data_IF_717305665665
#
_entry.id   IF_717305665665
#
_cell.length_a   1.000
_cell.length_b   1.000
_cell.length_c   1.000
_cell.angle_alpha   90.00
_cell.angle_beta   90.00
_cell.angle_gamma   90.00
#
_symmetry.space_group_name_H-M   'P 1'
#
loop_
_entity.id
_entity.type
_entity.pdbx_description
1 polymer ?
#
# COMPACT_ATOMS: atom_id res chain seq x y z
N UNK A 1 -3.68 -14.24 28.41
CA UNK A 1 -4.79 -14.49 29.15
C UNK A 1 -5.37 -15.48 28.25
N UNK A 2 -5.85 -16.38 29.00
CA UNK A 2 -6.24 -17.59 28.46
C UNK A 2 -8.19 -17.81 28.17
N UNK A 3 -8.15 -16.51 28.61
CA UNK A 3 -10.31 -15.96 27.84
C UNK A 3 -10.23 -15.35 26.61
N UNK A 4 -9.09 -15.00 25.73
CA UNK A 4 -9.11 -14.47 24.56
C UNK A 4 -10.02 -15.27 23.56
N UNK A 5 -10.91 -14.64 22.99
CA UNK A 5 -12.15 -15.01 22.02
C UNK A 5 -11.16 -14.89 21.35
N UNK A 6 -10.84 -16.14 19.91
CA UNK A 6 -10.89 -15.83 18.80
C UNK A 6 -12.01 -15.27 17.78
N UNK A 7 -11.55 -13.64 16.88
CA UNK A 7 -12.50 -13.08 16.27
C UNK A 7 -13.03 -13.64 14.82
N UNK A 8 -11.82 -13.96 14.43
CA UNK A 8 -11.97 -14.37 12.98
C UNK A 8 -10.59 -15.39 13.00
N UNK A 9 -10.58 -16.39 11.85
CA UNK A 9 -9.92 -16.64 11.24
C UNK A 9 -8.94 -15.99 9.90
N UNK A 10 -7.94 -15.84 10.11
CA UNK A 10 -7.24 -15.10 8.14
C UNK A 10 -6.48 -16.15 7.71
N UNK A 11 -6.75 -15.72 6.42
CA UNK A 11 -6.26 -16.98 5.16
C UNK A 11 -4.79 -16.99 5.59
N UNK A 12 -4.49 -17.87 4.51
CA UNK A 12 -2.41 -18.03 4.72
C UNK A 12 -2.21 -16.86 3.34
N UNK A 13 -2.80 -16.61 2.57
CA UNK A 13 -2.57 -15.41 1.90
C UNK A 13 -2.97 -14.23 1.64
N UNK A 14 -3.96 -13.82 2.90
CA UNK A 14 -4.04 -12.43 3.59
C UNK A 14 -3.26 -11.72 3.92
N UNK A 15 -3.51 -10.23 3.78
CA UNK A 15 -2.10 -9.48 3.68
C UNK A 15 -2.58 -9.05 5.24
N UNK A 16 -2.27 -8.42 6.26
CA UNK A 16 -2.10 -8.15 7.35
C UNK A 16 -1.04 -6.60 7.87
N UNK A 17 -1.52 -5.21 8.30
CA UNK A 17 -0.11 -4.29 8.47
C UNK A 17 -0.18 -4.36 10.17
N UNK A 18 0.86 -4.41 10.48
CA UNK A 18 1.35 -4.36 11.31
C UNK A 18 1.63 -3.08 12.17
N UNK A 19 0.89 -2.79 13.41
CA UNK A 19 1.07 -1.26 13.73
C UNK A 19 1.93 -1.41 14.96
N UNK A 20 2.01 -2.85 16.40
CA UNK A 20 2.70 -2.64 17.18
C UNK A 20 3.14 -4.33 17.69
N UNK A 21 4.80 -4.06 17.99
CA UNK A 21 5.49 -5.35 18.35
C UNK A 21 4.80 -4.95 19.56
N UNK A 22 3.49 -5.75 20.38
CA UNK A 22 3.38 -5.60 21.81
C UNK A 22 4.67 -7.16 22.97
N UNK A 23 4.72 -8.19 22.12
CA UNK A 23 5.63 -8.76 23.14
C UNK A 23 6.38 -9.84 21.49
N UNK A 24 7.65 -10.60 22.79
CA UNK A 24 8.30 -11.60 21.26
C UNK A 24 7.10 -12.49 20.61
N UNK A 25 5.93 -12.07 21.10
CA UNK A 25 5.12 -13.67 20.24
C UNK A 25 3.80 -13.04 19.36
N UNK A 26 3.32 -11.60 20.59
CA UNK A 26 1.91 -11.36 19.52
C UNK A 26 2.36 -9.64 18.77
N UNK A 27 1.67 -9.77 18.20
CA UNK A 27 1.64 -8.20 17.06
C UNK A 27 0.18 -7.79 17.23
N UNK A 28 0.09 -6.67 17.43
CA UNK A 28 -1.08 -6.02 16.95
C UNK A 28 -1.16 -5.85 15.13
N UNK A 29 -2.59 -6.05 14.71
CA UNK A 29 -2.22 -5.83 13.33
C UNK A 29 -3.67 -5.30 13.03
N UNK A 30 -3.84 -4.69 11.50
CA UNK A 30 -4.68 -3.94 10.89
C UNK A 30 -4.80 -5.06 9.75
N UNK A 31 -6.39 -5.27 9.12
CA UNK A 31 -6.85 -6.02 8.34
C UNK A 31 -8.06 -5.34 7.90
N UNK A 32 -8.30 -5.54 6.34
CA UNK A 32 -9.57 -5.27 5.57
C UNK A 32 -10.51 -7.12 5.56
N UNK A 33 -11.31 -6.26 6.03
CA UNK A 33 -12.67 -7.53 6.18
C UNK A 33 -14.02 -6.78 5.53
N UNK A 34 -14.80 -7.28 5.01
CA UNK A 34 -16.16 -6.98 4.38
C UNK A 34 -16.42 -5.34 4.06
N UNK A 35 -15.02 -4.91 3.38
CA UNK A 35 -14.71 -3.40 3.54
C UNK A 35 -14.59 -2.46 4.79
N UNK A 36 -14.89 -3.12 6.02
CA UNK A 36 -14.54 -2.71 7.15
C UNK A 36 -13.21 -3.20 7.54
N UNK A 37 -12.33 -1.71 8.48
CA UNK A 37 -11.14 -1.85 8.75
C UNK A 37 -11.32 -2.64 10.46
N UNK A 38 -10.70 -3.63 10.55
CA UNK A 38 -10.61 -4.69 11.68
C UNK A 38 -9.07 -4.35 12.95
N UNK A 39 -8.99 -4.20 13.49
CA UNK A 39 -8.26 -4.54 14.22
C UNK A 39 -8.06 -6.04 15.41
N UNK A 40 -6.93 -6.75 15.35
CA UNK A 40 -6.75 -7.66 16.41
C UNK A 40 -5.05 -8.49 16.85
N UNK A 41 -5.43 -9.29 17.48
CA UNK A 41 -3.73 -9.45 17.58
C UNK A 41 -3.68 -10.75 16.96
N UNK A 42 -2.42 -11.15 16.16
CA UNK A 42 -2.15 -12.27 15.30
C UNK A 42 -0.34 -12.77 16.16
N UNK A 43 -0.22 -14.14 16.02
CA UNK A 43 0.85 -14.70 17.18
C UNK A 43 1.66 -14.92 15.63
N UNK A 44 2.98 -14.26 16.37
CA UNK A 44 4.42 -14.06 15.09
C UNK A 44 4.28 -14.79 13.80
N UNK A 45 4.23 -16.33 14.76
CA UNK A 45 4.70 -17.66 14.12
C UNK A 45 3.68 -17.90 13.10
N UNK A 46 2.52 -17.11 13.02
CA UNK A 46 2.08 -17.15 11.51
C UNK A 46 1.64 -16.11 10.81
N UNK A 47 3.14 -15.70 10.72
CA UNK A 47 3.33 -14.36 9.87
C UNK A 47 4.66 -14.41 9.49
N UNK A 48 4.69 -14.33 7.87
CA UNK A 48 5.54 -13.83 7.10
C UNK A 48 6.09 -12.47 6.19
N UNK A 49 7.04 -11.92 6.81
CA UNK A 49 7.23 -10.32 6.70
C UNK A 49 7.47 -10.41 5.04
N UNK A 50 6.89 -9.89 4.15
CA UNK A 50 6.98 -9.53 2.75
C UNK A 50 8.66 -8.74 2.55
N UNK A 51 9.14 -8.14 3.61
CA UNK A 51 10.26 -8.18 3.26
C UNK A 51 11.76 -9.20 3.42
N UNK A 52 11.05 -10.07 3.53
CA UNK A 52 12.10 -11.52 3.76
C UNK A 52 11.70 -11.97 2.24
N UNK A 53 10.86 -11.59 1.50
CA UNK A 53 11.43 -12.41 0.12
C UNK A 53 12.89 -11.34 -0.81
N UNK A 54 12.71 -11.80 -2.12
CA UNK A 54 13.37 -10.97 -2.92
C UNK A 54 13.29 -9.75 -3.14
N UNK A 55 13.96 -8.50 -2.63
CA UNK A 55 13.72 -7.38 -3.16
C UNK A 55 14.53 -7.39 -4.37
N UNK A 56 13.67 -6.11 -5.34
CA UNK A 56 14.14 -6.61 -6.09
C UNK A 56 14.81 -4.58 -6.42
N UNK A 57 15.75 -4.57 -6.71
CA UNK A 57 16.17 -3.48 -6.75
C UNK A 57 16.15 -2.11 -7.21
N UNK A 58 15.75 -0.76 -6.88
CA UNK A 58 15.32 0.55 -7.70
C UNK A 58 16.54 0.44 -8.41
N UNK A 59 16.18 0.75 -9.71
CA UNK A 59 17.10 1.10 -10.88
C UNK A 59 17.81 2.64 -11.15
N UNK A 60 16.43 3.22 -10.77
CA UNK A 60 16.36 5.10 -11.08
C UNK A 60 15.10 5.42 -10.65
N UNK A 61 14.89 6.69 -10.53
CA UNK A 61 13.83 7.19 -9.75
C UNK A 61 14.38 9.12 -9.54
N UNK A 62 13.24 9.66 -9.35
CA UNK A 62 13.16 10.71 -9.45
C UNK A 62 11.60 11.49 -8.72
N UNK A 63 11.56 12.92 -8.48
CA UNK A 63 10.31 13.33 -7.82
C UNK A 63 8.98 12.69 -9.04
N UNK A 64 9.16 12.37 -10.13
CA UNK A 64 7.90 12.18 -11.09
C UNK A 64 8.36 10.49 -11.34
N UNK A 65 9.09 9.53 -11.38
CA UNK A 65 9.02 8.16 -11.52
C UNK A 65 10.03 7.41 -10.55
N UNK A 66 9.86 6.34 -10.44
CA UNK A 66 10.70 5.00 -9.62
C UNK A 66 10.34 3.45 -10.45
N UNK A 67 12.02 3.65 -11.00
CA UNK A 67 11.40 2.15 -11.45
C UNK A 67 12.72 1.23 -10.66
N UNK A 68 12.10 -0.57 -11.01
CA UNK A 68 12.48 -1.58 -10.58
C UNK A 68 12.99 -2.33 -11.35
N UNK A 69 13.85 -3.19 -11.37
CA UNK A 69 14.11 -4.51 -12.34
C UNK A 69 15.36 -5.65 -11.54
N UNK A 70 14.77 -6.61 -11.54
CA UNK A 70 15.52 -7.76 -11.16
C UNK A 70 14.96 -8.91 -12.45
N UNK A 71 16.27 -9.34 -12.95
CA UNK A 71 15.80 -10.79 -14.08
C UNK A 71 14.93 -10.35 -15.59
N UNK A 72 14.06 -10.78 -15.30
CA UNK A 72 12.81 -10.63 -16.39
C UNK A 72 11.59 -10.05 -15.85
N UNK A 73 11.89 -9.53 -14.41
CA UNK A 73 10.89 -8.65 -13.63
C UNK A 73 11.13 -6.96 -13.97
N UNK A 74 10.43 -6.74 -14.18
CA UNK A 74 10.86 -4.78 -14.44
C UNK A 74 9.31 -4.27 -13.89
N UNK A 75 9.09 -3.02 -12.65
CA UNK A 75 8.51 -1.69 -12.06
C UNK A 75 8.46 -1.09 -12.45
N UNK A 76 7.57 -0.19 -13.14
CA UNK A 76 7.54 1.57 -13.39
C UNK A 76 6.81 2.23 -12.91
N UNK A 77 6.73 3.19 -11.59
CA UNK A 77 5.60 3.79 -11.20
C UNK A 77 5.70 5.56 -12.36
N UNK A 78 4.93 6.04 -12.44
CA UNK A 78 5.23 7.50 -12.94
C UNK A 78 3.97 8.41 -11.81
N UNK A 79 4.47 9.64 -11.56
CA UNK A 79 3.40 10.50 -10.71
C UNK A 79 3.74 11.69 -11.26
N UNK A 80 2.83 12.48 -10.95
CA UNK A 80 2.94 14.39 -11.44
C UNK A 80 2.25 14.57 -9.68
N UNK A 81 2.94 15.76 -10.37
CA UNK A 81 1.80 17.01 -9.84
C UNK A 81 0.30 17.09 -10.00
N UNK A 82 -0.23 17.31 -8.86
CA UNK A 82 -1.58 17.40 -8.69
C UNK A 82 -2.20 18.74 -9.33
N UNK A 83 -2.80 19.30 -10.31
CA UNK A 83 -3.53 20.44 -10.62
C UNK A 83 -4.35 20.29 -10.14
N UNK A 84 -4.85 21.22 -8.78
CA UNK A 84 -6.62 21.61 -8.61
C UNK A 84 -7.15 21.88 -9.48
N UNK A 85 -6.76 23.00 -10.34
CA UNK A 85 -7.65 23.99 -10.80
C UNK A 85 -8.00 23.10 -12.37
N UNK A 86 -6.93 22.26 -12.91
CA UNK A 86 -7.27 21.30 -14.07
C UNK A 86 -8.45 20.22 -13.63
N UNK A 87 -8.36 20.07 -12.72
CA UNK A 87 -9.46 18.57 -11.67
C UNK A 87 -10.55 19.14 -10.93
N UNK A 88 -10.50 20.62 -10.95
CA UNK A 88 -11.95 21.18 -10.28
C UNK A 88 -13.29 20.47 -10.25
N UNK A 89 -13.59 19.96 -11.28
CA UNK A 89 -15.11 19.67 -11.92
C UNK A 89 -15.31 18.41 -11.34
N UNK A 90 -14.35 17.51 -10.84
CA UNK A 90 -14.02 15.88 -10.35
C UNK A 90 -14.60 16.41 -8.86
N UNK A 91 -14.39 17.37 -8.47
CA UNK A 91 -14.29 17.50 -6.85
C UNK A 91 -16.01 17.59 -6.04
N UNK A 92 -15.76 16.41 -5.07
CA UNK A 92 -17.25 17.28 -4.46
C UNK A 92 -17.36 17.21 -3.28
N UNK A 93 -18.08 17.45 -2.12
CA UNK A 93 -17.86 17.01 -0.25
C UNK A 93 -18.89 15.99 0.10
N UNK A 94 -18.48 15.07 0.69
CA UNK A 94 -19.33 14.63 1.61
C UNK A 94 -20.20 15.22 2.28
N UNK A 95 -21.32 14.59 3.21
CA UNK A 95 -21.90 14.83 4.31
C UNK A 95 -21.06 15.90 5.66
N UNK A 96 -20.19 15.05 5.66
CA UNK A 96 -19.18 15.83 6.57
C UNK A 96 -18.30 16.83 6.40
N UNK A 97 -18.42 17.07 5.39
CA UNK A 97 -17.33 18.26 4.63
C UNK A 97 -16.29 18.10 3.88
N UNK A 98 -16.15 16.81 3.99
CA UNK A 98 -14.73 16.31 3.85
C UNK A 98 -14.37 16.52 1.92
N UNK A 99 -13.67 16.47 1.30
CA UNK A 99 -13.39 16.59 -0.19
C UNK A 99 -13.42 15.09 -0.49
N UNK A 100 -13.71 15.57 -1.68
CA UNK A 100 -13.77 13.81 -2.75
C UNK A 100 -13.84 14.20 -4.24
N UNK A 101 -12.83 12.90 -4.54
CA UNK A 101 -12.25 13.44 -5.81
C UNK A 101 -12.95 11.95 -6.95
N UNK A 102 -13.90 12.31 -7.88
CA UNK A 102 -14.51 11.48 -8.47
C UNK A 102 -15.15 10.66 -7.44
N UNK A 103 -16.04 11.35 -6.73
CA UNK A 103 -16.39 10.08 -5.63
C UNK A 103 -15.73 9.75 -4.66
N UNK A 104 -14.80 9.39 -4.81
CA UNK A 104 -13.98 8.61 -3.77
C UNK A 104 -13.43 9.65 -2.47
N UNK A 105 -13.09 8.62 -1.53
CA UNK A 105 -12.07 9.71 -0.70
C UNK A 105 -10.53 9.83 -0.81
N UNK A 106 -10.19 11.21 -0.38
CA UNK A 106 -8.32 11.28 -1.55
C UNK A 106 -7.64 10.69 -0.09
N UNK A 107 -7.44 9.61 -0.41
CA UNK A 107 -6.46 8.78 0.46
C UNK A 107 -5.11 9.84 0.50
N UNK A 108 -4.50 10.03 1.74
CA UNK A 108 -3.42 10.90 2.20
C UNK A 108 -2.93 12.18 2.25
N UNK A 109 -4.35 12.92 2.70
CA UNK A 109 -4.57 14.21 2.43
C UNK A 109 -5.27 15.07 3.74
N UNK A 110 -5.70 14.28 4.24
CA UNK A 110 -6.48 14.02 5.71
C UNK A 110 -8.34 14.78 4.97
N UNK A 111 -8.66 14.39 3.80
CA UNK A 111 -9.94 14.36 3.31
C UNK A 111 -10.08 16.27 2.81
N UNK A 112 -8.72 16.75 2.66
CA UNK A 112 -8.65 18.20 1.55
C UNK A 112 -7.93 18.52 0.81
N UNK A 113 -8.49 18.42 -0.24
CA UNK A 113 -7.60 19.25 -1.69
C UNK A 113 -6.38 19.58 -1.91
N UNK A 114 -6.22 20.77 -0.44
CA UNK A 114 -5.48 21.89 -0.17
C UNK A 114 -4.26 21.04 -0.14
N UNK A 115 -3.85 19.98 0.61
CA UNK A 115 -3.01 18.92 1.02
C UNK A 115 -3.07 18.08 -0.43
N UNK A 116 -3.29 18.17 -1.92
CA UNK A 116 -3.19 17.11 -2.50
C UNK A 116 -1.61 17.79 -3.50
N UNK A 117 -0.48 17.65 -3.24
CA UNK A 117 0.59 17.75 -4.31
C UNK A 117 0.79 17.43 -5.05
N UNK A 118 0.85 15.41 -5.09
CA UNK A 118 1.03 14.70 -6.04
C UNK A 118 -0.06 13.37 -6.48
N UNK A 119 0.35 12.63 -7.38
CA UNK A 119 -1.05 11.18 -7.48
C UNK A 119 -0.12 10.80 -8.37
N UNK A 120 -0.55 9.03 -8.33
CA UNK A 120 0.02 8.45 -9.49
C UNK A 120 -0.94 8.50 -10.86
N UNK A 121 0.17 8.72 -11.91
CA UNK A 121 0.05 8.48 -13.26
C UNK A 121 -0.71 6.72 -13.54
N UNK A 122 0.59 6.43 -13.33
CA UNK A 122 0.53 4.74 -13.90
C UNK A 122 1.47 3.74 -12.87
N UNK A 123 1.11 2.48 -12.97
CA UNK A 123 1.92 1.96 -12.42
C UNK A 123 1.80 0.47 -13.73
N UNK A 124 3.20 0.18 -14.04
CA UNK A 124 3.31 -1.04 -14.80
C UNK A 124 4.08 -1.80 -14.57
N UNK A 125 3.90 -3.34 -14.86
CA UNK A 125 4.69 -3.95 -14.26
C UNK A 125 4.95 -5.07 -15.37
N UNK A 126 5.96 -5.43 -15.50
CA UNK A 126 6.63 -6.62 -16.65
C UNK A 126 6.94 -8.26 -16.03
N UNK A 127 6.73 -9.19 -16.32
CA UNK A 127 7.25 -10.40 -16.01
C UNK A 127 7.04 -11.52 -16.91
N UNK A 128 8.29 -11.56 -16.82
CA UNK A 128 8.29 -12.87 -17.87
C UNK A 128 7.70 -12.57 -19.27
N UNK A 129 8.08 -11.40 -19.96
CA UNK A 129 7.64 -10.63 -20.97
C UNK A 129 5.75 -10.48 -21.20
N UNK A 130 5.53 -10.77 -20.15
CA UNK A 130 3.67 -10.24 -19.45
C UNK A 130 3.82 -8.84 -19.30
N UNK A 131 3.16 -7.76 -19.57
CA UNK A 131 3.07 -6.60 -19.09
C UNK A 131 1.44 -6.37 -18.76
N UNK A 132 1.68 -5.98 -17.28
CA UNK A 132 0.16 -5.84 -16.94
C UNK A 132 0.15 -4.35 -16.22
N UNK A 133 -0.91 -3.67 -16.44
CA UNK A 133 -0.74 -2.32 -16.04
C UNK A 133 -1.49 -2.32 -14.95
N UNK A 134 -1.22 -1.66 -13.89
CA UNK A 134 -2.69 -1.60 -12.46
C UNK A 134 -3.99 -0.41 -13.16
N UNK A 135 -4.89 -1.04 -13.12
CA UNK A 135 -6.03 -0.04 -13.28
C UNK A 135 -6.04 1.53 -12.57
N UNK A 136 -6.61 2.02 -13.75
CA UNK A 136 -6.64 3.57 -13.00
C UNK A 136 -7.15 3.70 -12.03
N UNK A 137 -8.49 3.77 -12.25
CA UNK A 137 -9.80 3.01 -10.68
C UNK A 137 -8.59 2.48 -9.30
N UNK A 138 -7.61 2.07 -9.52
CA UNK A 138 -6.77 1.63 -7.87
C UNK A 138 -5.66 2.52 -7.95
N UNK A 139 -5.65 3.50 -8.56
CA UNK A 139 -4.14 4.72 -8.28
C UNK A 139 -4.67 5.45 -8.12
N UNK A 140 -6.13 5.98 -8.69
CA UNK A 140 -6.64 7.69 -8.95
C UNK A 140 -6.89 8.46 -7.63
N UNK A 141 -7.00 7.30 -6.58
CA UNK A 141 -7.26 8.15 -5.26
C UNK A 141 -6.30 8.19 -4.23
N UNK A 142 -5.10 7.85 -4.79
CA UNK A 142 -3.73 7.87 -3.63
C UNK A 142 -3.27 8.98 -3.95
N UNK A 143 -3.26 10.02 -2.71
CA UNK A 143 -2.32 11.33 -3.03
C UNK A 143 -0.87 11.07 -2.87
N UNK A 144 -0.11 12.31 -3.08
CA UNK A 144 0.75 12.67 -2.14
C UNK A 144 1.82 11.24 -2.04
N UNK A 145 1.89 10.38 -3.43
CA UNK A 145 2.77 9.93 -3.94
C UNK A 145 4.46 9.91 -3.35
N UNK A 146 5.40 9.07 -2.58
CA UNK A 146 6.26 9.37 -2.43
C UNK A 146 7.56 8.36 -3.11
N UNK A 147 8.26 8.59 -4.45
CA UNK A 147 9.24 7.77 -5.20
C UNK A 147 9.98 7.01 -3.91
N UNK A 148 10.64 7.33 -3.12
CA UNK A 148 12.09 7.55 -2.82
C UNK A 148 11.37 6.45 -1.65
N UNK A 149 10.49 5.98 -1.24
CA UNK A 149 9.89 4.83 -0.38
C UNK A 149 8.75 3.98 -0.57
N UNK A 150 9.42 4.03 -1.85
CA UNK A 150 8.73 2.70 -2.53
C UNK A 150 9.56 1.37 -2.69
N UNK A 151 9.28 0.12 -2.45
CA UNK A 151 9.49 -0.77 -2.41
C UNK A 151 9.11 -2.29 -3.27
N UNK A 152 9.70 -2.92 -3.74
CA UNK A 152 9.44 -3.92 -4.32
C UNK A 152 9.88 -5.40 -3.83
N UNK A 153 8.95 -6.74 -4.00
CA UNK A 153 9.74 -7.86 -3.52
C UNK A 153 8.77 -8.50 -4.20
N UNK A 154 9.87 -9.72 -4.57
CA UNK A 154 9.46 -11.16 -5.26
C UNK A 154 9.30 -12.63 -4.61
N UNK A 155 8.15 -12.82 -4.04
CA UNK A 155 8.61 -14.11 -3.92
C UNK A 155 8.60 -15.48 -4.84
N UNK A 156 9.67 -16.31 -4.94
CA UNK A 156 9.77 -17.43 -5.94
C UNK A 156 8.82 -18.18 -5.32
N UNK A 157 8.85 -18.38 -4.38
CA UNK A 157 7.61 -19.91 -4.21
C UNK A 157 6.49 -20.09 -4.39
N UNK A 158 5.55 -18.78 -4.78
CA UNK A 158 4.31 -18.65 -5.22
C UNK A 158 4.20 -17.78 -6.38
N UNK A 159 5.21 -16.93 -6.87
CA UNK A 159 5.33 -15.98 -8.15
C UNK A 159 4.51 -14.81 -8.10
N UNK A 160 4.77 -14.32 -6.91
CA UNK A 160 4.10 -13.54 -6.61
C UNK A 160 4.93 -12.42 -6.06
N UNK A 161 4.52 -10.85 -6.75
CA UNK A 161 5.36 -9.40 -6.93
C UNK A 161 3.86 -8.51 -6.15
N UNK A 162 5.03 -7.50 -4.67
CA UNK A 162 4.69 -7.01 -4.02
C UNK A 162 5.17 -5.74 -4.23
N UNK A 163 4.33 -4.94 -4.34
CA UNK A 163 4.64 -3.38 -4.87
C UNK A 163 4.24 -2.77 -3.43
N UNK A 164 5.20 -2.17 -2.60
CA UNK A 164 4.76 -1.76 -0.74
C UNK A 164 4.74 -0.15 -1.57
N UNK A 165 3.96 0.88 -1.34
CA UNK A 165 4.39 1.81 -1.09
C UNK A 165 4.31 2.80 -0.26
N UNK A 166 4.87 3.58 0.66
CA UNK A 166 4.64 4.23 1.99
C UNK A 166 4.79 5.66 1.49
N UNK A 167 3.76 6.68 1.69
CA UNK A 167 2.97 7.75 1.07
C UNK A 167 2.62 8.40 2.29
N UNK A 168 2.82 9.95 1.99
CA UNK A 168 2.57 11.26 2.50
C UNK A 168 3.08 11.45 4.05
N UNK A 169 2.46 11.79 4.74
CA UNK A 169 3.47 12.16 6.25
C UNK A 169 2.55 12.44 7.15
N UNK A 170 3.10 12.65 8.00
CA UNK A 170 1.96 12.94 9.54
C UNK A 170 1.06 12.18 9.79
N UNK A 171 -0.03 12.70 10.03
CA UNK A 171 -1.85 12.15 10.12
C UNK A 171 -2.33 11.80 8.64
N UNK A 172 -1.79 11.94 7.66
CA UNK A 172 -2.29 11.66 6.44
C UNK A 172 -1.44 10.41 5.92
N UNK A 173 -0.24 9.81 6.87
CA UNK A 173 0.63 9.31 5.73
C UNK A 173 -0.22 7.63 5.50
N UNK A 174 0.18 6.75 4.72
CA UNK A 174 -0.31 5.69 4.39
C UNK A 174 0.24 5.01 3.73
N UNK A 175 -0.08 3.34 3.70
CA UNK A 175 0.84 2.25 3.10
C UNK A 175 0.06 1.79 1.98
N UNK A 176 0.40 1.17 0.95
CA UNK A 176 -0.12 0.50 -0.30
C UNK A 176 0.50 -0.75 -0.69
N UNK A 177 0.08 -1.87 -0.40
CA UNK A 177 0.62 -2.86 -1.30
C UNK A 177 -0.11 -3.71 -2.49
N UNK A 178 0.37 -3.07 -3.33
CA UNK A 178 -0.48 -3.78 -4.94
C UNK A 178 0.14 -5.27 -4.90
N UNK A 179 -0.43 -6.14 -5.20
CA UNK A 179 -0.23 -7.35 -5.23
C UNK A 179 -0.38 -8.28 -6.83
N UNK A 180 0.29 -8.85 -7.05
CA UNK A 180 0.70 -9.50 -8.65
C UNK A 180 0.75 -10.80 -8.26
N UNK A 181 0.03 -11.63 -8.68
CA UNK A 181 -0.08 -13.13 -8.60
C UNK A 181 0.25 -13.99 -10.27
N UNK A 182 1.03 -15.10 -10.40
CA UNK A 182 1.52 -15.16 -11.88
C UNK A 182 1.11 -14.66 -12.65
N UNK A 183 1.64 -13.38 -12.93
CA UNK A 183 1.54 -12.22 -13.94
C UNK A 183 -0.12 -11.95 -13.79
N UNK A 184 -1.04 -11.72 -13.18
CA UNK A 184 -1.96 -11.15 -12.75
C UNK A 184 -2.11 -10.25 -11.57
N UNK A 185 -3.07 -8.96 -11.91
CA UNK A 185 -3.49 -8.07 -10.84
C UNK A 185 -4.56 -9.06 -9.84
N UNK A 186 -4.25 -9.00 -8.50
CA UNK A 186 -4.93 -9.32 -7.47
C UNK A 186 -5.94 -8.17 -6.76
N UNK A 187 -5.07 -6.84 -6.68
CA UNK A 187 -5.87 -5.40 -6.17
C UNK A 187 -4.96 -5.08 -5.37
N UNK A 188 -5.30 -4.31 -4.48
CA UNK A 188 -4.40 -3.67 -3.83
C UNK A 188 -5.04 -3.95 -1.83
N UNK A 189 -4.24 -3.01 -0.64
CA UNK A 189 -4.27 -3.07 0.04
C UNK A 189 -3.97 -1.99 0.70
N UNK A 190 -4.60 -1.32 1.88
CA UNK A 190 -4.28 0.03 2.31
C UNK A 190 -4.51 -0.04 3.78
N UNK A 191 -3.04 0.18 4.11
CA UNK A 191 -2.89 0.55 5.59
C UNK A 191 -2.53 1.74 5.80
N UNK A 192 -3.18 2.29 6.95
CA UNK A 192 -3.22 3.67 8.06
C UNK A 192 -1.90 3.31 8.49
N UNK A 193 -0.65 4.01 8.73
CA UNK A 193 0.37 4.71 9.04
C UNK A 193 -0.10 5.46 10.84
N UNK A 194 0.07 4.31 11.68
CA UNK A 194 -0.11 5.37 13.04
C UNK A 194 1.72 5.80 13.26
N UNK A 195 1.31 6.93 13.86
CA UNK A 195 2.28 7.73 14.19
C UNK A 195 3.14 6.82 15.56
N UNK A 196 4.75 5.84 15.18
CA UNK A 196 5.69 5.27 15.52
C UNK A 196 6.40 6.53 16.40
N UNK A 197 6.51 6.27 17.13
CA UNK A 197 7.70 6.92 18.23
C UNK A 197 8.63 6.08 17.64
N UNK A 198 9.83 6.89 17.00
CA UNK A 198 10.76 6.43 16.45
C UNK A 198 11.12 4.70 16.54
N UNK A 199 11.26 4.08 15.76
CA UNK A 199 12.15 2.90 15.31
C UNK A 199 11.61 2.54 13.95
N UNK A 200 12.67 2.33 13.24
CA UNK A 200 12.13 2.61 11.77
C UNK A 200 12.14 0.85 11.24
N UNK A 201 10.73 0.42 10.97
CA UNK A 201 10.50 -0.41 10.40
C UNK A 201 9.33 -0.84 10.25
N UNK A 202 8.70 -0.47 9.28
CA UNK A 202 7.25 -0.43 8.86
C UNK A 202 7.29 -2.04 8.22
N UNK A 203 6.91 -2.75 8.98
CA UNK A 203 7.08 -4.46 8.97
C UNK A 203 5.56 -4.75 8.44
N UNK A 204 5.07 -5.33 7.64
CA UNK A 204 4.01 -5.49 6.70
C UNK A 204 4.02 -6.83 6.76
N UNK A 205 3.36 -7.56 6.96
CA UNK A 205 3.12 -9.02 7.13
C UNK A 205 2.20 -10.26 6.11
N UNK A 206 2.22 -11.04 5.59
CA UNK A 206 1.73 -12.18 5.28
C UNK A 206 1.62 -13.50 5.63
N UNK A 207 0.38 -14.24 5.83
CA UNK A 207 0.34 -14.89 7.02
C UNK A 207 0.50 -16.77 5.62
#
# INVERSE_FOLDING_TARGET
>A
NGNSKIIRQIKSDEIVFVIENLSHDWLNVNYKYNNKELSGYLHRSRIKYINTFEQIPSADYDDTFVSFYLNDISVNIKTSNFDYEANKKYFSKDEEGFDKYKGKFMIGTDGYFAEAKTLYQSITVSVRKQTIKIPKEEIEDLFNANNEYTECYYNKGDNSLYIHLSNSDGSSSYEVIFIIENGIYKGKQIGKTKKKKENKKSTIAQQ
#
